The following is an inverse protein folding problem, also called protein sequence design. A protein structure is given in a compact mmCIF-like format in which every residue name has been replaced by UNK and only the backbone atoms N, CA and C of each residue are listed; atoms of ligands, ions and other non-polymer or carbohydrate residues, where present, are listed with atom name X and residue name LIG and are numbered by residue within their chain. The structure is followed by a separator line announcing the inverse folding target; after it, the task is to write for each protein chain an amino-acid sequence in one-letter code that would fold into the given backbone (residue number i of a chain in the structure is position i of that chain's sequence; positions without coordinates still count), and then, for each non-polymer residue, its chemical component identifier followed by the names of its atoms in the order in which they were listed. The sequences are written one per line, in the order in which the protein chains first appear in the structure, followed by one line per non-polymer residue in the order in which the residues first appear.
data_IF_475793461593
#
_entry.id   IF_475793461593
#
_cell.length_a   1.000
_cell.length_b   1.000
_cell.length_c   1.000
_cell.angle_alpha   90.00
_cell.angle_beta   90.00
_cell.angle_gamma   90.00
#
_symmetry.space_group_name_H-M   'P 1'
#
loop_
_entity.id
_entity.type
_entity.pdbx_description
1 polymer ?
#
# COMPACT_ATOMS: atom_id res chain seq x y z
N UNK A 1 -9.77 49.65 -41.95
CA UNK A 1 -8.73 49.89 -41.81
C UNK A 1 -8.08 48.51 -42.24
N UNK A 2 -7.43 48.05 -42.81
CA UNK A 2 -5.66 48.09 -43.27
C UNK A 2 -4.86 47.90 -42.63
N UNK A 3 -4.14 46.28 -43.12
CA UNK A 3 -2.46 46.07 -43.03
C UNK A 3 -2.11 45.31 -42.17
N UNK A 4 -1.83 43.71 -41.77
CA UNK A 4 -0.90 43.01 -42.05
C UNK A 4 0.08 43.28 -42.49
N UNK A 5 1.66 42.98 -42.82
CA UNK A 5 2.11 42.06 -42.21
C UNK A 5 3.64 42.11 -41.49
N UNK A 6 4.32 41.15 -41.13
CA UNK A 6 5.66 40.54 -40.93
C UNK A 6 6.33 40.75 -39.23
N UNK A 7 7.04 39.58 -39.31
CA UNK A 7 8.36 39.27 -39.48
C UNK A 7 9.83 39.53 -39.56
N UNK A 8 10.73 38.89 -39.22
CA UNK A 8 12.41 39.14 -38.35
C UNK A 8 12.69 39.77 -37.40
N UNK A 9 13.55 39.07 -36.95
CA UNK A 9 14.46 39.30 -35.61
C UNK A 9 15.34 38.75 -34.48
N UNK A 10 16.35 37.93 -35.25
CA UNK A 10 17.60 36.86 -34.78
C UNK A 10 18.43 37.84 -33.86
N UNK A 11 19.08 38.13 -32.82
CA UNK A 11 20.46 37.99 -32.74
C UNK A 11 20.60 37.02 -31.37
N UNK A 12 22.06 36.73 -31.16
CA UNK A 12 23.04 35.88 -30.47
C UNK A 12 24.34 37.06 -29.81
N UNK A 13 24.08 37.43 -28.66
CA UNK A 13 25.56 37.43 -27.96
C UNK A 13 25.63 36.76 -26.89
N UNK A 14 26.79 35.99 -26.95
CA UNK A 14 27.95 35.76 -26.77
C UNK A 14 28.73 36.08 -25.17
N UNK A 15 29.54 35.37 -25.11
CA UNK A 15 29.96 34.83 -23.39
C UNK A 15 31.02 35.87 -23.17
N UNK A 16 31.50 36.34 -21.95
CA UNK A 16 32.94 35.80 -21.42
C UNK A 16 32.83 34.90 -20.70
N UNK A 17 34.00 33.75 -20.18
CA UNK A 17 35.06 33.01 -19.34
C UNK A 17 36.57 34.14 -18.93
N UNK A 18 36.21 33.70 -17.97
CA UNK A 18 38.20 33.23 -17.89
C UNK A 18 38.14 31.79 -16.93
N UNK A 19 39.37 31.22 -16.88
CA UNK A 19 39.92 30.36 -16.06
C UNK A 19 41.47 30.88 -15.51
N UNK A 20 42.02 30.20 -14.57
CA UNK A 20 42.84 29.25 -14.34
C UNK A 20 43.68 28.77 -13.39
N UNK A 21 44.02 27.79 -12.92
CA UNK A 21 45.03 27.40 -11.75
C UNK A 21 45.18 27.38 -10.50
N UNK A 22 46.01 26.67 -10.13
CA UNK A 22 46.95 25.31 -10.38
C UNK A 22 47.45 24.48 -9.25
N UNK A 23 47.87 23.23 -9.19
CA UNK A 23 49.06 22.72 -8.22
C UNK A 23 48.97 23.04 -6.08
N UNK A 24 48.82 21.94 -5.88
CA UNK A 24 49.97 20.25 -5.99
C UNK A 24 49.71 19.58 -5.19
N UNK A 25 50.73 18.47 -4.71
CA UNK A 25 50.88 17.12 -4.19
C UNK A 25 51.62 17.47 -2.60
N UNK A 26 50.90 16.79 -1.85
CA UNK A 26 52.01 17.08 -0.07
C UNK A 26 51.48 15.08 0.76
N UNK A 27 52.64 14.64 0.66
CA UNK A 27 52.70 13.41 1.87
C UNK A 27 54.17 12.99 1.75
N UNK A 28 54.72 12.37 3.07
CA UNK A 28 54.20 11.12 3.64
C UNK A 28 54.25 11.46 5.16
N UNK A 29 54.22 10.21 6.43
CA UNK A 29 54.32 10.42 7.81
C UNK A 29 56.01 10.20 8.28
N UNK A 30 56.04 9.86 9.10
CA UNK A 30 55.73 8.58 9.89
C UNK A 30 55.29 8.62 11.51
N UNK A 31 55.45 7.49 11.99
CA UNK A 31 55.88 6.34 12.97
C UNK A 31 55.61 6.96 14.49
N UNK A 32 54.66 5.93 15.37
CA UNK A 32 54.89 5.16 16.73
C UNK A 32 53.59 4.67 16.96
N UNK A 33 53.91 3.03 17.44
CA UNK A 33 54.56 1.73 18.09
C UNK A 33 55.25 2.63 19.26
N UNK A 34 55.17 1.16 20.43
CA UNK A 34 54.39 0.31 20.37
C UNK A 34 54.05 0.60 21.85
N UNK A 35 53.49 -0.72 22.49
CA UNK A 35 53.62 -2.23 22.73
C UNK A 35 52.41 -3.21 23.61
N UNK A 36 52.80 -4.54 23.57
CA UNK A 36 51.97 -5.32 24.52
C UNK A 36 52.76 -6.22 25.83
N UNK A 37 52.67 -6.20 27.01
CA UNK A 37 52.19 -8.06 27.32
C UNK A 37 51.64 -7.56 28.90
N UNK A 38 50.87 -9.04 29.05
CA UNK A 38 50.30 -9.90 30.17
C UNK A 38 51.31 -10.65 31.47
N UNK A 39 50.91 -10.24 32.72
CA UNK A 39 50.72 -11.89 33.87
C UNK A 39 49.89 -11.25 34.48
N UNK A 40 48.59 -11.68 35.32
CA UNK A 40 48.51 -12.67 36.02
C UNK A 40 48.58 -12.71 37.17
N UNK A 41 47.75 -12.92 38.08
CA UNK A 41 47.46 -12.77 39.78
C UNK A 41 46.35 -12.75 40.21
N UNK A 42 45.38 -13.72 40.32
CA UNK A 42 44.11 -13.95 41.21
C UNK A 42 44.54 -13.89 43.01
N UNK A 43 43.61 -13.90 43.94
CA UNK A 43 42.13 -14.07 43.76
C UNK A 43 41.51 -12.70 44.49
N UNK A 44 40.14 -12.62 44.14
CA UNK A 44 38.87 -12.51 44.67
C UNK A 44 38.79 -11.87 46.02
N UNK A 45 38.18 -10.60 45.54
CA UNK A 45 36.39 -10.73 46.33
C UNK A 45 35.79 -9.89 46.07
N UNK A 46 34.08 -9.57 45.82
CA UNK A 46 33.44 -9.08 44.68
C UNK A 46 32.58 -7.73 45.80
N UNK A 47 32.64 -6.68 44.73
CA UNK A 47 31.41 -6.21 44.74
C UNK A 47 31.49 -5.09 43.62
N UNK A 48 30.29 -5.33 42.57
CA UNK A 48 30.14 -4.46 41.45
C UNK A 48 28.94 -2.60 41.70
N UNK A 49 29.81 -1.81 41.39
CA UNK A 49 29.35 -0.60 41.23
C UNK A 49 28.74 -0.09 39.64
N UNK A 50 28.04 -0.53 38.98
CA UNK A 50 27.33 0.22 37.75
C UNK A 50 27.20 1.14 38.20
N UNK A 51 28.09 2.31 36.64
CA UNK A 51 27.66 3.97 36.73
C UNK A 51 26.57 4.05 35.75
N UNK A 52 25.08 4.60 36.62
CA UNK A 52 24.07 5.08 35.91
C UNK A 52 24.40 6.39 35.23
N UNK A 53 23.46 6.18 33.83
CA UNK A 53 23.23 7.28 33.05
C UNK A 53 22.62 8.56 33.81
N UNK A 54 23.41 10.51 33.49
CA UNK A 54 22.94 11.17 34.62
C UNK A 54 21.39 11.53 33.58
N UNK A 55 20.88 10.81 33.40
CA UNK A 55 19.17 10.89 33.02
C UNK A 55 18.16 11.48 33.31
N UNK A 56 17.86 11.36 34.68
CA UNK A 56 16.57 11.20 35.69
C UNK A 56 16.97 13.22 36.12
N UNK A 57 17.83 13.05 36.08
CA UNK A 57 18.28 14.73 37.12
C UNK A 57 17.58 15.90 36.31
N UNK A 58 18.17 15.78 34.71
CA UNK A 58 17.39 16.96 34.25
C UNK A 58 16.15 17.04 33.66
N UNK A 59 15.34 16.37 34.28
CA UNK A 59 13.36 16.30 34.30
C UNK A 59 13.06 16.74 35.32
N UNK A 60 13.58 16.34 36.19
CA UNK A 60 12.95 16.81 37.78
C UNK A 60 13.24 18.34 37.98
N UNK A 61 14.11 19.08 37.56
CA UNK A 61 14.61 20.67 37.07
C UNK A 61 13.30 21.50 36.25
N UNK A 62 13.33 20.38 35.12
CA UNK A 62 12.08 21.34 34.88
C UNK A 62 10.36 20.79 34.92
N UNK A 63 10.48 19.69 36.22
CA UNK A 63 8.80 19.91 36.73
C UNK A 63 8.81 20.92 37.63
N UNK A 64 9.72 20.62 38.07
CA UNK A 64 9.99 22.10 39.45
C UNK A 64 9.61 23.75 38.69
N UNK A 65 9.84 23.68 37.55
CA UNK A 65 9.66 25.36 37.39
C UNK A 65 8.09 25.14 36.90
N UNK A 66 7.02 23.83 36.65
CA UNK A 66 5.60 23.90 36.38
C UNK A 66 4.94 23.95 37.87
N UNK A 67 4.76 25.59 37.79
CA UNK A 67 3.62 25.64 39.90
C UNK A 67 2.70 24.59 39.41
N UNK A 68 2.92 23.31 39.34
CA UNK A 68 1.87 22.04 39.65
C UNK A 68 2.16 20.88 40.69
N UNK A 69 1.79 21.11 41.60
CA UNK A 69 2.06 20.07 42.93
C UNK A 69 2.27 18.32 42.64
N UNK A 70 2.86 17.75 42.03
CA UNK A 70 3.32 16.26 41.43
C UNK A 70 3.36 15.45 42.55
N UNK A 71 2.71 14.54 42.57
CA UNK A 71 2.74 13.01 43.93
C UNK A 71 3.06 11.46 43.13
N UNK A 72 3.98 11.03 43.59
CA UNK A 72 4.48 9.57 42.99
C UNK A 72 3.67 8.38 43.63
N UNK A 73 2.65 7.78 43.01
CA UNK A 73 1.87 6.20 42.73
C UNK A 73 2.37 5.72 41.71
N UNK A 74 2.19 4.43 42.42
CA UNK A 74 2.98 3.09 41.74
C UNK A 74 4.15 3.14 40.71
N UNK A 75 5.29 4.26 41.37
CA UNK A 75 6.41 4.77 40.59
C UNK A 75 6.45 5.67 39.54
N UNK A 76 4.85 5.95 39.14
CA UNK A 76 4.51 7.18 38.01
C UNK A 76 4.68 8.46 38.83
N UNK A 77 4.57 9.66 37.97
CA UNK A 77 5.12 10.91 38.88
C UNK A 77 3.53 11.56 37.89
N UNK A 78 2.34 11.77 39.00
CA UNK A 78 1.27 12.27 38.46
C UNK A 78 0.70 14.00 38.89
N UNK A 79 0.31 14.74 38.47
CA UNK A 79 0.07 15.97 38.72
C UNK A 79 -1.27 15.87 40.31
N UNK A 80 -1.00 16.63 40.85
CA UNK A 80 -2.10 16.44 42.15
C UNK A 80 -3.52 17.22 41.51
N UNK A 81 -4.54 16.58 41.97
CA UNK A 81 -5.57 16.77 41.35
C UNK A 81 -6.04 16.41 40.45
N UNK A 82 -5.25 15.93 39.06
CA UNK A 82 -5.28 15.32 37.86
C UNK A 82 -6.39 13.70 38.29
N UNK A 83 -7.84 14.02 37.91
CA UNK A 83 -8.63 12.88 38.52
C UNK A 83 -8.52 12.74 36.93
N UNK A 84 -8.28 11.85 35.86
CA UNK A 84 -8.54 10.95 35.27
C UNK A 84 -10.20 10.68 34.50
N UNK A 85 -10.67 11.06 33.62
CA UNK A 85 -12.57 11.39 33.30
C UNK A 85 -12.80 9.93 33.23
N UNK A 86 -13.61 8.82 33.98
CA UNK A 86 -14.11 7.81 33.59
C UNK A 86 -14.59 8.50 32.38
N UNK A 87 -14.26 7.76 30.76
CA UNK A 87 -14.70 7.75 29.89
C UNK A 87 -15.39 6.30 29.79
N UNK A 88 -16.67 6.09 29.99
CA UNK A 88 -17.59 5.27 29.94
C UNK A 88 -17.80 4.80 28.25
N UNK A 89 -17.62 3.79 27.39
CA UNK A 89 -18.13 3.18 26.16
C UNK A 89 -19.25 3.52 26.00
N UNK A 90 -20.04 3.73 24.94
CA UNK A 90 -21.32 4.19 24.47
C UNK A 90 -21.68 2.70 24.32
N UNK A 91 -22.68 2.03 25.18
CA UNK A 91 -23.84 1.08 24.85
C UNK A 91 -23.94 0.91 23.66
N UNK A 92 -24.29 1.66 22.64
CA UNK A 92 -24.41 1.54 21.51
C UNK A 92 -23.55 2.26 20.42
N UNK A 93 -22.42 2.35 20.61
CA UNK A 93 -21.52 3.65 19.54
C UNK A 93 -22.01 3.35 18.37
N UNK A 94 -22.87 4.39 17.76
CA UNK A 94 -23.22 4.20 16.15
C UNK A 94 -22.31 4.58 15.58
N UNK A 95 -21.16 4.04 14.74
CA UNK A 95 -19.70 4.77 14.15
C UNK A 95 -20.44 5.35 12.82
N UNK A 96 -21.95 5.83 12.25
CA UNK A 96 -22.12 6.08 11.10
C UNK A 96 -22.58 7.22 11.59
N UNK A 97 -23.74 7.51 12.30
CA UNK A 97 -24.41 8.93 13.49
C UNK A 97 -23.04 9.53 13.72
N UNK A 98 -21.89 8.99 14.43
CA UNK A 98 -20.82 9.67 14.73
C UNK A 98 -19.76 10.02 13.51
N UNK A 99 -19.71 9.23 12.75
CA UNK A 99 -18.92 10.08 10.96
C UNK A 99 -19.37 10.85 10.48
N UNK A 100 -20.99 11.00 10.20
CA UNK A 100 -21.56 11.41 9.73
C UNK A 100 -21.72 13.28 10.51
N UNK A 101 -22.27 13.00 11.98
CA UNK A 101 -21.84 14.33 12.93
C UNK A 101 -20.93 15.07 12.59
N UNK A 102 -19.44 14.40 12.20
CA UNK A 102 -18.42 14.94 12.04
C UNK A 102 -18.12 15.46 10.72
N UNK A 103 -18.64 14.80 9.52
CA UNK A 103 -18.18 15.02 7.96
C UNK A 103 -20.09 14.83 7.40
N UNK A 104 -20.32 16.00 6.75
CA UNK A 104 -21.97 15.80 6.18
C UNK A 104 -21.73 14.94 4.42
N UNK A 105 -20.84 14.88 4.06
CA UNK A 105 -19.66 14.20 3.28
C UNK A 105 -19.53 12.97 3.35
N UNK A 106 -20.10 12.58 4.51
CA UNK A 106 -19.13 10.87 4.89
C UNK A 106 -19.54 9.90 3.66
N UNK A 107 -20.87 9.92 3.38
CA UNK A 107 -21.43 8.88 2.50
C UNK A 107 -21.03 8.67 1.44
N UNK A 108 -20.98 9.52 0.29
CA UNK A 108 -20.02 9.89 -0.83
C UNK A 108 -19.10 9.56 -0.43
N UNK A 109 -17.96 10.23 0.56
CA UNK A 109 -16.69 9.72 0.68
C UNK A 109 -16.58 8.35 0.92
N UNK A 110 -16.96 7.85 1.59
CA UNK A 110 -17.15 6.28 2.10
C UNK A 110 -17.25 5.57 0.57
N UNK A 111 -18.35 5.93 -0.46
CA UNK A 111 -18.28 5.33 -1.39
C UNK A 111 -17.03 5.68 -2.39
N UNK A 112 -16.50 6.56 -2.72
CA UNK A 112 -15.88 6.80 -3.58
C UNK A 112 -14.27 5.85 -2.91
N UNK A 113 -14.15 6.20 -1.87
CA UNK A 113 -12.89 5.17 -1.23
C UNK A 113 -13.30 3.76 -1.68
N UNK A 114 -14.18 3.26 -1.35
CA UNK A 114 -14.47 1.61 -1.58
C UNK A 114 -14.80 1.95 -3.00
N UNK A 115 -15.18 2.59 -3.94
CA UNK A 115 -15.69 2.14 -5.09
C UNK A 115 -14.88 1.09 -5.85
N UNK A 116 -13.65 1.10 -6.16
CA UNK A 116 -12.57 -0.08 -6.54
C UNK A 116 -12.76 -1.32 -5.84
N UNK A 117 -12.96 -1.36 -4.34
CA UNK A 117 -13.30 -2.17 -3.80
C UNK A 117 -14.47 -3.29 -4.02
N UNK A 118 -15.55 -2.59 -4.11
CA UNK A 118 -17.00 -2.81 -4.55
C UNK A 118 -17.18 -3.33 -5.57
N UNK A 119 -16.39 -2.98 -7.08
CA UNK A 119 -16.37 -3.27 -8.20
C UNK A 119 -15.82 -4.73 -8.43
N UNK A 120 -14.34 -4.66 -7.64
CA UNK A 120 -13.74 -5.84 -7.35
C UNK A 120 -14.60 -6.98 -6.94
N UNK A 121 -14.96 -6.88 -5.70
CA UNK A 121 -16.13 -7.88 -5.38
C UNK A 121 -17.24 -8.14 -6.30
N UNK A 122 -18.05 -7.46 -6.58
CA UNK A 122 -18.84 -7.18 -8.00
C UNK A 122 -18.46 -8.24 -9.42
N UNK A 123 -16.94 -7.66 -9.64
CA UNK A 123 -15.98 -8.67 -10.73
C UNK A 123 -16.23 -10.06 -10.37
N UNK A 124 -15.64 -10.20 -9.37
CA UNK A 124 -15.39 -11.85 -8.45
C UNK A 124 -16.47 -12.79 -8.78
N UNK A 125 -17.63 -12.17 -8.18
CA UNK A 125 -18.88 -12.98 -7.96
C UNK A 125 -19.62 -13.39 -9.14
N UNK A 126 -19.02 -12.66 -10.53
CA UNK A 126 -19.67 -12.48 -11.86
C UNK A 126 -18.63 -13.80 -12.56
N UNK A 127 -17.41 -13.76 -11.82
CA UNK A 127 -16.41 -14.58 -12.83
C UNK A 127 -16.01 -16.00 -12.16
N UNK A 128 -16.32 -15.98 -10.91
CA UNK A 128 -15.59 -16.67 -9.79
C UNK A 128 -14.06 -16.73 -9.37
N UNK A 129 -13.36 -15.74 -9.53
CA UNK A 129 -11.96 -15.43 -9.10
C UNK A 129 -12.02 -14.20 -8.52
N UNK A 130 -11.18 -14.46 -7.06
CA UNK A 130 -10.82 -13.79 -6.38
C UNK A 130 -9.89 -13.27 -5.82
N UNK A 131 -9.58 -12.17 -6.65
CA UNK A 131 -8.14 -11.08 -6.52
C UNK A 131 -8.24 -10.58 -4.90
N UNK A 132 -7.30 -11.33 -4.29
CA UNK A 132 -7.03 -10.38 -3.02
C UNK A 132 -5.42 -10.34 -2.17
N UNK A 133 -5.57 -9.43 -1.68
CA UNK A 133 -4.21 -9.54 -1.00
C UNK A 133 -3.92 -9.01 0.94
N UNK A 134 -3.34 -9.82 1.15
CA UNK A 134 -3.70 -10.65 2.97
C UNK A 134 -2.14 -10.98 3.48
N UNK A 135 -1.73 -10.69 4.71
CA UNK A 135 -1.36 -12.07 5.02
C UNK A 135 -1.58 -13.55 5.20
N UNK A 136 -0.82 -14.19 4.90
CA UNK A 136 -0.93 -16.01 4.57
C UNK A 136 -1.94 -16.39 5.97
N UNK A 137 -1.55 -15.96 7.21
CA UNK A 137 -2.02 -16.50 7.66
C UNK A 137 -3.23 -15.67 8.53
N UNK A 138 -4.31 -15.26 7.79
CA UNK A 138 -5.49 -14.63 7.61
C UNK A 138 -6.43 -15.17 6.89
N UNK A 139 -7.57 -15.60 7.53
CA UNK A 139 -8.97 -15.58 6.87
C UNK A 139 -9.80 -14.49 5.81
N UNK A 140 -9.29 -13.43 5.88
CA UNK A 140 -9.78 -12.40 4.98
C UNK A 140 -8.57 -11.08 4.21
N UNK A 141 -9.28 -10.95 3.52
CA UNK A 141 -8.42 -10.06 2.42
C UNK A 141 -8.48 -8.54 3.14
N UNK A 142 -7.13 -8.25 3.49
CA UNK A 142 -6.88 -6.82 3.41
C UNK A 142 -7.13 -5.81 2.02
N UNK A 143 -7.33 -6.08 1.22
CA UNK A 143 -7.05 -5.58 0.00
C UNK A 143 -8.00 -6.26 -0.73
N UNK A 144 -9.27 -5.67 -1.19
CA UNK A 144 -9.77 -6.44 -3.20
C UNK A 144 -9.27 -5.52 -4.11
N UNK A 145 -8.88 -6.28 -4.73
CA UNK A 145 -8.12 -6.18 -6.05
C UNK A 145 -8.61 -6.21 -7.67
N UNK A 146 -8.72 -4.26 -8.39
CA UNK A 146 -9.79 -4.76 -9.33
C UNK A 146 -8.56 -4.37 -10.80
N UNK A 147 -9.76 -4.71 -11.94
CA UNK A 147 -8.77 -5.06 -13.40
C UNK A 147 -7.53 -3.02 -13.49
N UNK A 148 -8.25 -2.28 -12.35
CA UNK A 148 -7.39 -1.04 -12.34
C UNK A 148 -6.47 -0.88 -11.39
N UNK A 149 -6.04 -1.65 -11.02
CA UNK A 149 -5.24 -1.91 -9.96
C UNK A 149 -3.48 -2.20 -10.19
N UNK A 150 -2.54 -1.67 -9.48
CA UNK A 150 -1.43 -1.76 -9.89
C UNK A 150 -0.28 -2.25 -9.39
N UNK A 151 -0.11 -3.01 -10.64
CA UNK A 151 1.31 -4.21 -10.13
C UNK A 151 2.34 -3.49 -9.82
N UNK A 152 3.13 -3.54 -9.27
CA UNK A 152 4.90 -3.58 -8.76
C UNK A 152 5.98 -2.92 -9.84
N UNK A 153 5.16 -3.34 -10.80
CA UNK A 153 6.41 -2.90 -11.90
C UNK A 153 5.42 -1.33 -13.28
N UNK A 154 4.52 -0.93 -12.21
CA UNK A 154 3.80 0.37 -12.36
C UNK A 154 2.66 0.54 -13.36
N UNK A 155 2.85 -1.36 -13.96
CA UNK A 155 1.27 -0.92 -14.59
C UNK A 155 -0.09 -1.71 -14.14
N UNK A 156 -1.46 -1.82 -14.71
CA UNK A 156 -2.24 -2.44 -14.28
C UNK A 156 -2.34 -3.57 -14.64
N UNK A 157 -3.24 -4.21 -13.37
CA UNK A 157 -3.74 -6.21 -13.68
C UNK A 157 -4.40 -5.79 -15.48
N UNK A 158 -5.39 -4.90 -16.00
CA UNK A 158 -5.68 -4.71 -17.35
C UNK A 158 -4.29 -5.04 -18.47
N UNK A 159 -3.22 -4.38 -18.42
CA UNK A 159 -2.07 -4.25 -19.10
C UNK A 159 -1.33 -5.77 -18.87
N UNK A 160 -1.17 -6.69 -17.92
CA UNK A 160 -1.10 -7.81 -17.29
C UNK A 160 -1.70 -8.83 -18.14
N UNK A 161 -0.96 -10.39 -18.63
CA UNK A 161 -1.56 -11.20 -19.18
C UNK A 161 -2.67 -11.41 -18.64
N UNK A 162 -4.12 -12.29 -19.88
CA UNK A 162 -5.33 -13.03 -19.32
C UNK A 162 -4.90 -14.01 -18.08
N UNK A 163 -5.05 -13.87 -17.46
CA UNK A 163 -5.54 -14.36 -15.91
C UNK A 163 -6.72 -15.52 -15.74
N UNK A 164 -6.34 -16.21 -14.79
CA UNK A 164 -7.28 -17.35 -14.15
C UNK A 164 -6.93 -17.51 -12.28
N UNK A 165 -7.97 -18.66 -11.40
CA UNK A 165 -7.79 -18.52 -10.62
C UNK A 165 -6.55 -19.74 -10.36
N UNK A 166 -5.57 -19.94 -10.78
CA UNK A 166 -4.48 -21.31 -10.90
C UNK A 166 -3.16 -20.31 -10.33
N UNK A 167 -2.90 -19.26 -10.69
CA UNK A 167 -1.61 -18.39 -10.94
C UNK A 167 -1.34 -17.27 -11.04
N UNK A 168 -0.76 -16.33 -9.48
CA UNK A 168 -0.07 -15.09 -9.74
C UNK A 168 0.75 -15.07 -10.63
N UNK A 169 1.44 -15.94 -11.60
CA UNK A 169 2.50 -15.41 -12.74
C UNK A 169 1.92 -15.04 -14.06
N UNK A 170 1.23 -14.24 -14.18
CA UNK A 170 0.50 -13.66 -14.89
C UNK A 170 1.68 -12.45 -15.05
N UNK A 171 2.51 -12.07 -16.09
CA UNK A 171 3.15 -11.36 -16.39
C UNK A 171 2.76 -10.32 -17.50
N UNK A 172 3.48 -8.88 -17.23
CA UNK A 172 3.13 -7.55 -17.74
C UNK A 172 3.44 -8.03 -19.50
N UNK A 173 2.14 -7.48 -20.68
CA UNK A 173 2.25 -7.13 -21.47
C UNK A 173 2.98 -6.20 -22.27
N UNK A 174 3.42 -5.00 -21.45
CA UNK A 174 3.87 -3.31 -22.26
C UNK A 174 5.26 -3.94 -22.14
N UNK A 175 5.43 -3.11 -23.50
CA UNK A 175 6.52 -3.19 -23.94
C UNK A 175 7.38 -2.97 -23.40
N UNK A 176 8.88 -3.80 -23.20
CA UNK A 176 10.11 -3.49 -22.53
C UNK A 176 9.51 -3.83 -20.94
N UNK A 177 8.72 -4.38 -20.63
CA UNK A 177 7.80 -4.56 -18.80
C UNK A 177 8.88 -5.97 -18.84
N UNK A 178 9.91 -6.35 -17.57
CA UNK A 178 10.32 -7.32 -17.48
C UNK A 178 9.65 -8.53 -16.26
N UNK A 179 8.63 -8.13 -15.77
CA UNK A 179 7.38 -8.64 -14.75
C UNK A 179 7.11 -10.07 -14.82
N UNK A 180 7.32 -10.82 -14.49
CA UNK A 180 6.77 -12.28 -14.40
C UNK A 180 5.52 -13.12 -13.96
N UNK A 181 4.99 -11.88 -13.11
CA UNK A 181 4.10 -12.13 -12.31
C UNK A 181 3.48 -10.81 -11.56
N UNK A 182 1.95 -10.61 -11.27
CA UNK A 182 1.49 -9.83 -10.84
C UNK A 182 1.34 -9.98 -9.40
N UNK A 183 1.97 -8.48 -8.78
CA UNK A 183 2.30 -8.49 -7.52
C UNK A 183 1.44 -6.94 -7.28
N UNK A 184 0.44 -6.85 -5.90
CA UNK A 184 -0.39 -5.66 -6.05
C UNK A 184 0.68 -4.93 -5.33
N UNK A 185 0.60 -3.80 -5.66
CA UNK A 185 1.14 -2.12 -5.02
C UNK A 185 0.13 -1.14 -4.91
N UNK A 186 0.01 -0.49 -3.55
CA UNK A 186 -0.95 0.67 -3.31
C UNK A 186 -0.89 1.71 -4.60
N UNK A 187 -1.98 1.73 -5.12
CA UNK A 187 -2.49 2.99 -6.02
C UNK A 187 -2.76 4.27 -5.56
N UNK A 188 -3.10 4.58 -4.34
CA UNK A 188 -3.25 5.81 -4.25
C UNK A 188 -2.94 6.07 -2.07
N UNK A 189 -2.72 6.86 -2.11
CA UNK A 189 -2.14 6.83 -0.41
C UNK A 189 -3.14 6.21 0.43
N UNK A 190 -4.54 6.21 0.36
CA UNK A 190 -5.46 5.69 0.87
C UNK A 190 -5.82 4.70 1.28
N UNK A 191 -5.15 3.51 0.11
CA UNK A 191 -4.76 2.04 0.10
C UNK A 191 -4.49 1.74 1.25
N UNK A 192 -3.29 2.61 2.39
CA UNK A 192 -2.57 2.49 3.20
C UNK A 192 -3.04 3.39 4.06
N UNK A 193 -4.06 3.98 3.98
CA UNK A 193 -4.52 5.00 5.79
C UNK A 193 -3.70 6.46 5.27
N UNK A 194 -2.68 6.69 4.64
CA UNK A 194 -2.31 7.94 4.60
C UNK A 194 -3.30 9.49 3.74
N UNK A 195 -4.68 8.80 4.68
CA UNK A 195 -6.12 9.84 3.61
C UNK A 195 -5.45 11.63 3.84
N UNK A 196 -4.41 12.43 4.64
CA UNK A 196 -4.04 13.42 4.41
C UNK A 196 -3.09 13.80 3.67
N UNK A 197 -2.95 13.06 2.68
CA UNK A 197 -2.06 13.49 2.09
C UNK A 197 -2.45 14.20 -0.07
N UNK A 198 -3.63 13.19 -0.10
CA UNK A 198 -4.66 14.10 -1.10
C UNK A 198 -5.15 15.28 -0.85
N UNK A 199 -4.95 15.95 0.50
CA UNK A 199 -5.35 17.01 1.45
C UNK A 199 -4.09 18.23 1.12
N UNK A 200 -3.38 17.56 1.15
CA UNK A 200 -2.36 18.64 0.44
C UNK A 200 -2.04 19.59 -0.18
N UNK A 201 -1.74 20.61 -0.54
CA UNK A 201 -1.40 21.91 -1.35
C UNK A 201 -0.62 21.36 -2.66
N UNK A 202 -0.74 21.42 -3.63
CA UNK A 202 0.38 20.27 -5.09
C UNK A 202 0.57 19.07 -4.91
N UNK A 203 -0.43 18.21 -4.24
CA UNK A 203 -0.28 16.82 -4.45
C UNK A 203 -1.20 16.47 -5.47
N UNK A 204 0.14 15.81 -6.38
CA UNK A 204 -0.50 14.94 -7.75
C UNK A 204 -0.58 13.56 -6.98
N UNK A 205 -2.24 13.10 -7.53
CA UNK A 205 -2.24 11.22 -7.46
C UNK A 205 -1.87 10.54 -8.17
N UNK A 206 -1.21 11.27 -9.85
CA UNK A 206 -1.08 10.65 -10.54
C UNK A 206 0.64 10.06 -10.83
N UNK A 207 0.96 10.98 -10.71
CA UNK A 207 2.90 10.83 -9.64
C UNK A 207 2.63 9.99 -8.40
N UNK A 208 2.20 9.85 -7.14
CA UNK A 208 2.24 8.94 -6.50
C UNK A 208 2.34 7.72 -6.29
N UNK A 209 3.60 7.17 -5.77
CA UNK A 209 3.94 5.79 -5.52
C UNK A 209 4.07 5.54 -4.71
N UNK A 210 3.81 4.13 -3.82
CA UNK A 210 4.46 3.33 -2.73
C UNK A 210 5.76 3.85 -2.30
N UNK A 211 6.34 4.00 -1.37
CA UNK A 211 7.92 4.15 -0.72
C UNK A 211 8.49 3.00 -0.24
N UNK A 212 9.97 2.64 -0.57
CA UNK A 212 10.65 1.91 0.21
C UNK A 212 11.11 2.30 1.54
N UNK A 213 11.72 1.67 2.75
CA UNK A 213 12.68 2.21 3.76
C UNK A 213 13.71 2.64 2.76
N UNK A 214 14.18 2.75 1.75
CA UNK A 214 15.67 3.31 1.60
C UNK A 214 15.06 4.35 0.81
N UNK A 215 13.42 5.19 1.01
CA UNK A 215 13.60 6.09 0.32
C UNK A 215 12.88 6.61 -1.22
N UNK A 216 13.28 5.80 -1.91
CA UNK A 216 12.92 5.09 -3.30
C UNK A 216 11.79 4.83 -3.54
N UNK A 217 10.97 4.97 -4.52
CA UNK A 217 9.69 4.79 -4.60
C UNK A 217 9.73 3.12 -5.09
N UNK A 218 8.70 2.40 -5.38
CA UNK A 218 8.78 0.84 -5.97
C UNK A 218 8.95 0.60 -7.55
N UNK A 219 8.80 1.84 -7.83
CA UNK A 219 9.47 1.84 -9.85
C UNK A 219 10.64 2.02 -9.85
N UNK A 220 11.30 2.49 -8.85
CA UNK A 220 12.68 2.36 -8.80
C UNK A 220 13.79 0.99 -8.50
N UNK A 221 12.64 0.20 -7.77
CA UNK A 221 13.00 -1.42 -7.79
C UNK A 221 12.98 -2.59 -8.94
N UNK A 222 13.50 -3.56 -8.93
CA UNK A 222 13.08 -5.02 -10.10
C UNK A 222 11.52 -5.25 -10.03
N UNK A 223 11.25 -5.19 -10.81
CA UNK A 223 9.34 -5.85 -10.97
C UNK A 223 9.58 -7.28 -10.34
N UNK A 224 10.31 -7.69 -10.20
CA UNK A 224 10.43 -9.16 -9.78
C UNK A 224 11.09 -9.43 -8.63
N UNK A 225 10.90 -10.41 -7.77
CA UNK A 225 11.47 -10.70 -6.36
C UNK A 225 13.14 -11.08 -6.46
N UNK A 226 14.17 -10.63 -5.66
CA UNK A 226 13.62 -9.84 -4.39
C UNK A 226 12.99 -8.60 -3.90
N UNK A 227 13.37 -7.93 -5.76
CA UNK A 227 12.89 -6.47 -5.61
C UNK A 227 14.25 -5.86 -4.99
N UNK A 228 14.97 -5.91 -6.23
CA UNK A 228 16.28 -4.91 -5.77
C UNK A 228 15.83 -3.38 -6.27
N UNK A 229 16.57 -2.68 -5.14
CA UNK A 229 16.72 -0.84 -5.54
C UNK A 229 17.63 -0.97 -7.05
N UNK A 230 17.37 -0.38 -7.71
CA UNK A 230 18.50 0.11 -8.99
C UNK A 230 19.09 1.53 -9.18
N UNK A 231 18.33 2.59 -8.59
CA UNK A 231 18.96 3.49 -8.01
C UNK A 231 20.85 3.44 -7.49
N UNK A 232 21.47 4.13 -8.38
CA UNK A 232 22.86 4.08 -8.27
C UNK A 232 23.50 4.28 -7.05
N UNK A 233 24.39 3.39 -6.57
CA UNK A 233 25.06 3.67 -5.11
C UNK A 233 24.18 3.11 -3.84
N UNK A 234 22.53 2.84 -4.04
CA UNK A 234 21.68 2.31 -3.18
C UNK A 234 21.80 0.62 -2.58
N UNK A 235 22.19 -0.01 -1.91
CA UNK A 235 22.72 -0.83 -1.43
C UNK A 235 21.09 -1.46 -0.85
N UNK A 236 19.69 -1.28 -1.02
CA UNK A 236 18.69 -2.04 -0.49
C UNK A 236 18.41 -2.91 -1.43
N UNK A 237 18.33 -4.13 -1.00
CA UNK A 237 18.25 -6.05 -1.84
C UNK A 237 16.98 -5.95 -1.93
N UNK A 238 15.65 -6.02 -1.10
CA UNK A 238 14.77 -5.95 -1.04
C UNK A 238 13.83 -4.77 -1.03
N UNK A 239 12.55 -5.11 -1.73
CA UNK A 239 11.81 -3.94 -1.25
C UNK A 239 11.31 -4.27 0.38
N UNK A 240 11.24 -2.96 0.55
CA UNK A 240 10.42 -3.06 2.58
C UNK A 240 9.71 -1.74 2.72
N UNK A 241 8.71 -1.81 3.11
CA UNK A 241 7.66 -0.53 2.70
C UNK A 241 7.88 0.36 3.70
N UNK A 242 7.69 1.47 3.67
CA UNK A 242 8.31 2.63 4.42
C UNK A 242 6.84 2.74 4.91
N UNK A 243 5.57 2.38 4.74
CA UNK A 243 3.96 2.53 5.57
C UNK A 243 3.67 0.63 5.80
N UNK A 244 2.85 0.93 6.28
CA UNK A 244 1.96 -0.42 6.98
C UNK A 244 0.14 -1.01 6.41
N UNK A 245 0.04 -1.81 6.60
CA UNK A 245 -1.32 -1.80 5.68
C UNK A 245 -2.35 -1.50 6.92
N UNK A 246 -3.45 -0.35 6.29
CA UNK A 246 -4.51 0.25 6.77
C UNK A 246 -5.75 -0.62 7.32
N UNK A 247 -5.32 -1.73 7.11
CA UNK A 247 -6.55 -2.98 7.75
C UNK A 247 -5.68 -3.91 8.85
N UNK A 248 -4.33 -3.67 8.98
CA UNK A 248 -3.84 -4.84 9.44
C UNK A 248 -2.40 -4.33 10.70
N UNK A 249 -1.85 -3.36 10.29
CA UNK A 249 -0.86 -2.62 10.48
C UNK A 249 0.69 -3.51 9.93
N UNK A 250 0.65 -4.67 9.67
CA UNK A 250 1.86 -5.02 8.89
C UNK A 250 2.72 -4.32 7.43
N UNK A 251 3.79 -5.01 7.13
CA UNK A 251 4.37 -4.51 6.05
C UNK A 251 3.91 -5.11 5.04
N UNK A 252 4.36 -4.79 3.91
CA UNK A 252 3.86 -4.99 2.32
C UNK A 252 4.33 -6.25 2.41
N UNK A 253 5.33 -6.54 2.61
CA UNK A 253 6.49 -7.37 2.65
C UNK A 253 6.08 -9.12 3.14
N UNK A 254 4.83 -8.71 4.24
CA UNK A 254 4.72 -9.84 4.54
C UNK A 254 3.40 -10.28 4.44
N UNK A 255 2.75 -9.61 3.18
CA UNK A 255 1.76 -9.92 2.01
C UNK A 255 1.67 -10.66 1.30
N UNK A 256 0.45 -11.17 0.64
CA UNK A 256 0.84 -11.96 -0.84
C UNK A 256 -0.47 -11.47 -1.51
N UNK A 257 -0.17 -11.02 -2.90
CA UNK A 257 -1.62 -11.36 -3.98
C UNK A 257 -2.05 -13.08 -4.10
N UNK A 258 -3.30 -13.03 -4.19
CA UNK A 258 -3.75 -14.46 -4.51
C UNK A 258 -4.94 -14.09 -5.36
N UNK A 259 -5.11 -15.20 -6.10
CA UNK A 259 -5.69 -15.70 -7.51
C UNK A 259 -6.81 -16.64 -7.11
N UNK A 260 -7.57 -16.63 -6.04
CA UNK A 260 -8.39 -17.64 -5.35
C UNK A 260 -9.91 -18.22 -6.54
N UNK A 261 -9.65 -19.35 -6.68
CA UNK A 261 -11.29 -19.55 -7.13
C UNK A 261 -12.38 -19.59 -6.19
N UNK A 262 -13.46 -19.56 -6.65
CA UNK A 262 -14.78 -19.82 -5.39
C UNK A 262 -14.59 -21.06 -4.47
N UNK A 263 -14.18 -22.00 -5.28
CA UNK A 263 -14.00 -23.29 -4.63
C UNK A 263 -13.19 -23.25 -4.07
N UNK A 264 -11.82 -23.02 -4.24
CA UNK A 264 -10.37 -22.86 -3.75
C UNK A 264 -11.01 -21.69 -2.13
N UNK A 265 -11.50 -20.82 -2.18
CA UNK A 265 -12.10 -20.03 -0.61
C UNK A 265 -13.10 -20.87 0.32
N UNK A 266 -13.99 -21.33 -0.35
CA UNK A 266 -15.24 -22.26 -0.19
C UNK A 266 -14.25 -23.26 0.97
N UNK A 267 -13.68 -24.02 0.32
CA UNK A 267 -12.48 -24.90 1.15
C UNK A 267 -12.01 -24.46 1.84
N UNK A 268 -11.25 -23.50 2.28
CA UNK A 268 -10.10 -22.61 3.10
C UNK A 268 -11.17 -22.14 4.29
N UNK A 269 -12.23 -21.99 4.21
CA UNK A 269 -13.29 -21.25 4.92
C UNK A 269 -13.42 -19.52 4.46
N UNK A 270 -12.60 -19.17 3.55
CA UNK A 270 -12.49 -17.80 3.20
C UNK A 270 -13.85 -16.69 2.87
N UNK A 271 -14.16 -16.00 3.20
CA UNK A 271 -15.48 -15.15 2.55
C UNK A 271 -15.48 -15.28 0.76
N UNK A 272 -16.94 -15.37 0.39
CA UNK A 272 -16.84 -15.33 -1.06
C UNK A 272 -18.68 -14.48 -1.10
N UNK A 273 -18.94 -14.00 -2.39
CA UNK A 273 -20.02 -14.14 -2.55
C UNK A 273 -20.27 -12.30 -2.07
N UNK A 274 -21.71 -12.60 -1.75
CA UNK A 274 -21.53 -11.05 -0.54
C UNK A 274 -21.24 -10.73 0.37
N UNK A 275 -20.52 -12.00 1.33
CA UNK A 275 -19.74 -12.08 2.44
C UNK A 275 -18.15 -11.61 1.86
N UNK A 276 -17.73 -11.58 0.59
CA UNK A 276 -16.47 -10.68 -0.06
C UNK A 276 -16.71 -9.44 0.02
N UNK A 277 -17.97 -8.67 0.41
CA UNK A 277 -18.31 -7.39 -0.31
C UNK A 277 -17.49 -6.63 0.81
N UNK A 278 -16.87 -5.21 0.25
CA UNK A 278 -16.54 -3.81 1.50
C UNK A 278 -18.13 -4.16 2.64
N UNK A 279 -16.99 -4.38 3.98
CA UNK A 279 -18.66 -3.84 5.42
C UNK A 279 -19.47 -5.06 5.35
N UNK A 280 -19.07 -6.01 4.30
CA UNK A 280 -20.36 -7.07 4.75
C UNK A 280 -21.20 -7.11 5.83
N UNK A 281 -20.23 -7.25 7.04
CA UNK A 281 -20.73 -7.40 8.37
C UNK A 281 -21.24 -6.35 8.57
N UNK A 282 -21.46 -5.10 8.46
CA UNK A 282 -21.94 -3.71 8.85
C UNK A 282 -22.77 -3.13 7.24
N UNK A 283 -24.34 -3.61 7.59
CA UNK A 283 -25.43 -2.93 6.88
C UNK A 283 -25.13 -1.46 6.29
N UNK A 284 -25.22 -0.51 7.28
CA UNK A 284 -24.93 0.79 6.43
C UNK A 284 -24.06 1.26 5.94
N UNK A 285 -23.08 0.73 6.36
CA UNK A 285 -21.16 1.21 5.26
C UNK A 285 -21.17 0.26 4.05
N UNK A 286 -21.70 -1.06 4.07
CA UNK A 286 -21.50 -1.56 3.20
C UNK A 286 -23.05 -0.66 2.05
N UNK A 287 -24.13 -0.89 2.40
CA UNK A 287 -25.20 -0.26 1.97
C UNK A 287 -24.64 1.46 1.11
N UNK A 288 -24.06 1.97 2.18
CA UNK A 288 -23.82 3.08 2.16
C UNK A 288 -22.24 3.04 0.54
N UNK A 289 -21.22 2.31 0.60
CA UNK A 289 -20.25 1.28 0.06
C UNK A 289 -20.62 0.94 -1.51
N UNK A 290 -21.58 0.49 -1.43
CA UNK A 290 -22.69 -0.18 -2.71
C UNK A 290 -23.43 1.25 -3.33
N UNK A 291 -24.29 1.89 -2.71
CA UNK A 291 -25.10 2.83 -3.49
C UNK A 291 -24.84 4.72 -2.98
N UNK A 292 -24.00 5.00 -1.88
CA UNK A 292 -23.87 5.97 -1.36
C UNK A 292 -24.83 6.47 -0.15
N UNK A 293 -25.93 5.40 -0.41
CA UNK A 293 -26.90 5.41 0.61
C UNK A 293 -27.17 4.19 1.83
N UNK A 294 -27.21 4.76 3.22
CA UNK A 294 -27.17 3.50 3.94
C UNK A 294 -28.53 2.89 4.14
N UNK A 295 -29.54 3.62 3.81
CA UNK A 295 -31.07 2.91 3.13
C UNK A 295 -30.92 1.69 2.28
N UNK A 296 -30.19 2.65 1.12
CA UNK A 296 -30.68 1.55 -0.37
C UNK A 296 -29.59 0.47 0.12
N UNK A 297 -30.05 -0.52 0.16
CA UNK A 297 -30.35 -2.49 0.39
C UNK A 297 -30.20 -2.94 -1.10
N UNK A 298 -30.72 -2.11 -2.12
CA UNK A 298 -31.16 -2.74 -3.45
C UNK A 298 -29.85 -3.80 -4.03
N UNK A 299 -28.96 -2.58 -4.00
CA UNK A 299 -27.79 -3.31 -4.87
C UNK A 299 -27.38 -5.10 -4.10
N UNK A 300 -27.52 -4.42 -3.00
CA UNK A 300 -26.88 -6.03 -1.32
C UNK A 300 -28.29 -7.03 -2.03
N UNK A 301 -29.66 -6.80 -2.13
CA UNK A 301 -30.33 -7.45 -2.68
C UNK A 301 -29.97 -8.32 -3.56
N UNK A 302 -29.99 -7.59 -4.61
CA UNK A 302 -29.59 -7.80 -5.91
C UNK A 302 -28.20 -8.63 -6.37
N UNK A 303 -27.54 -8.50 -5.47
CA UNK A 303 -26.32 -9.37 -5.37
C UNK A 303 -26.52 -10.59 -4.56
N UNK A 304 -27.03 -10.42 -3.86
CA UNK A 304 -27.30 -12.00 -3.26
C UNK A 304 -28.10 -13.11 -3.38
N UNK A 305 -29.14 -12.22 -4.72
CA UNK A 305 -29.88 -13.38 -5.37
C UNK A 305 -29.58 -14.19 -6.71
N UNK A 306 -27.81 -13.24 -6.91
CA UNK A 306 -26.43 -14.33 -7.20
C UNK A 306 -25.64 -14.90 -6.58
N UNK A 307 -25.72 -14.83 -4.93
CA UNK A 307 -24.68 -15.96 -4.35
C UNK A 307 -24.74 -17.32 -4.68
N UNK A 308 -25.82 -17.70 -5.05
CA UNK A 308 -25.70 -19.18 -5.79
C UNK A 308 -24.73 -18.97 -6.91
N UNK A 309 -23.93 -20.18 -7.08
CA UNK A 309 -23.21 -20.52 -8.34
C UNK A 309 -23.66 -20.46 -9.49
N UNK A 310 -23.89 -19.54 -10.22
CA UNK A 310 -24.40 -19.85 -11.57
C UNK A 310 -23.28 -21.04 -12.16
N UNK A 311 -24.50 -21.80 -12.87
CA UNK A 311 -24.47 -23.50 -13.75
C UNK A 311 -23.12 -23.20 -14.49
N UNK A 312 -22.64 -22.06 -14.90
CA UNK A 312 -21.69 -21.71 -16.15
C UNK A 312 -20.50 -20.94 -15.23
N UNK A 313 -20.84 -20.87 -13.91
CA UNK A 313 -19.22 -20.23 -13.33
C UNK A 313 -17.74 -20.96 -14.07
N UNK A 314 -16.64 -20.24 -13.85
CA UNK A 314 -15.56 -20.77 -14.01
C UNK A 314 -15.26 -21.93 -12.80
N UNK A 315 -15.87 -22.83 -12.94
CA UNK A 315 -15.98 -24.32 -12.17
C UNK A 315 -14.80 -25.31 -13.43
N UNK A 316 -14.25 -24.48 -13.94
CA UNK A 316 -13.06 -25.15 -15.17
C UNK A 316 -11.81 -23.99 -14.40
N UNK A 317 -11.38 -24.33 -14.05
CA UNK A 317 -10.10 -23.64 -13.61
C UNK A 317 -8.85 -23.19 -14.50
N UNK A 318 -8.78 -23.71 -16.16
CA UNK A 318 -8.63 -23.07 -16.91
C UNK A 318 -9.34 -21.93 -17.98
N UNK A 319 -10.43 -21.62 -17.87
CA UNK A 319 -11.30 -20.39 -18.23
C UNK A 319 -10.42 -18.97 -18.01
N UNK A 320 -10.25 -18.13 -19.24
CA UNK A 320 -9.43 -16.37 -18.82
C UNK A 320 -10.75 -15.81 -18.34
N UNK A 321 -10.55 -14.45 -17.81
CA UNK A 321 -11.38 -13.53 -17.58
C UNK A 321 -11.16 -12.65 -18.03
N UNK A 322 -12.56 -11.99 -19.27
CA UNK A 322 -12.56 -11.11 -19.89
C UNK A 322 -12.35 -9.56 -19.76
N UNK A 323 -11.12 -8.94 -19.57
CA UNK A 323 -11.12 -7.57 -19.43
C UNK A 323 -12.07 -6.62 -20.51
N UNK A 324 -12.99 -6.38 -19.80
CA UNK A 324 -14.32 -5.31 -20.31
C UNK A 324 -13.72 -3.64 -21.00
N UNK A 325 -12.86 -3.69 -21.26
CA UNK A 325 -12.16 -2.58 -21.85
C UNK A 325 -11.55 -2.18 -22.90
N UNK A 326 -10.79 -3.00 -23.75
CA UNK A 326 -10.37 -3.30 -25.21
C UNK A 326 -11.22 -3.04 -26.39
N UNK A 327 -11.15 -2.06 -27.34
CA UNK A 327 -11.98 -1.59 -28.39
C UNK A 327 -11.59 -2.99 -29.01
N UNK A 328 -12.91 -3.58 -29.34
CA UNK A 328 -12.48 -4.96 -30.14
C UNK A 328 -11.90 -5.37 -31.43
N UNK A 329 -11.52 -6.17 -31.75
CA UNK A 329 -11.26 -7.16 -32.87
C UNK A 329 -12.55 -8.18 -32.51
N UNK A 330 -13.04 -8.17 -34.32
CA UNK A 330 -14.25 -8.82 -34.03
C UNK A 330 -13.78 -10.16 -34.75
N UNK A 331 -14.57 -11.16 -33.93
CA UNK A 331 -14.77 -12.52 -34.21
C UNK A 331 -16.31 -12.34 -33.61
N UNK A 332 -17.00 -12.85 -35.49
CA UNK A 332 -18.13 -13.24 -35.55
C UNK A 332 -18.09 -15.18 -35.34
N UNK A 333 -19.47 -15.68 -34.80
CA UNK A 333 -19.07 -17.30 -34.64
C UNK A 333 -19.75 -17.62 -35.82
N UNK A 334 -19.05 -18.87 -36.27
CA UNK A 334 -19.58 -19.39 -37.56
C UNK A 334 -18.97 -21.30 -37.79
N UNK A 335 -19.83 -22.38 -37.39
CA UNK A 335 -19.02 -23.40 -37.15
C UNK A 335 -18.22 -24.37 -38.56
N UNK A 336 -17.14 -25.02 -38.52
CA UNK A 336 -17.24 -26.05 -39.52
C UNK A 336 -16.45 -25.69 -40.78
N UNK A 337 -15.24 -25.49 -40.43
CA UNK A 337 -13.98 -26.25 -41.84
C UNK A 337 -13.13 -27.04 -40.94
N UNK A 338 -12.73 -28.11 -41.71
CA UNK A 338 -11.27 -29.27 -41.93
C UNK A 338 -10.80 -29.29 -42.92
N UNK A 339 -9.59 -29.06 -43.78
CA UNK A 339 -9.50 -29.52 -44.69
C UNK A 339 -8.22 -30.30 -43.96
N UNK A 340 -8.21 -31.83 -44.76
CA UNK A 340 -7.49 -32.77 -45.05
C UNK A 340 -6.47 -32.68 -45.61
N UNK A 341 -5.42 -32.43 -45.54
CA UNK A 341 -4.28 -32.70 -46.82
C UNK A 341 -3.71 -33.75 -47.03
N UNK A 342 -3.56 -33.98 -48.51
CA UNK A 342 -2.81 -35.11 -48.99
C UNK A 342 -1.43 -34.52 -49.24
#
# INVERSE_FOLDING_TARGET
MKKTPLQGGSSQKTKPKPSSSSGEKGSPGPSNASSSRAKAGSPEKTTGKSVVPKGQQGMMQKLQNAQMPIKKVNGMYVPEGYRMRVIKPAEKYDVVSMAKAMNDDFAPKLKELFDTETTAAIEAQKTGVYIGWRCPEFQHDCQRIHFTSRCFCDHKLSEHAPYNALSVKVPCRMVGCTCKAYMWVPNRPEDIGEFWLPKRPGFDAAAWRAKCKCKHTHNFHDPNRPHRCKTSGCSCGNFMSDFLCAACDRHWEDHQTFFDSEQSRREQGLPVGTDWIPFAEMPDLRNIALTGNEQDESRYLALKQFDAIPDNAVTGNNTVVPFKGGRGGTSRGGPGFKPTYD
#
